data_IF_712670250528
#
_entry.id   IF_712670250528
#
_cell.length_a   1.000
_cell.length_b   1.000
_cell.length_c   1.000
_cell.angle_alpha   90.00
_cell.angle_beta   90.00
_cell.angle_gamma   90.00
#
_symmetry.space_group_name_H-M   'P 1'
#
loop_
_entity.id
_entity.type
_entity.pdbx_description
1 polymer ?
#
# COMPACT_ATOMS: atom_id res chain seq x y z
N UNK A 1 2.06 -11.80 -1.76
CA UNK A 1 2.74 -11.18 -0.36
C UNK A 1 1.98 -10.33 0.38
N UNK A 2 1.62 -10.03 1.64
CA UNK A 2 1.29 -9.26 2.81
C UNK A 2 2.48 -8.80 3.75
N UNK A 3 2.45 -7.55 4.17
CA UNK A 3 3.48 -7.10 5.14
C UNK A 3 2.99 -6.76 5.77
N UNK A 4 2.83 -6.92 7.54
CA UNK A 4 2.64 -6.50 8.38
C UNK A 4 3.43 -6.66 9.55
N UNK A 5 3.19 -5.25 9.97
CA UNK A 5 4.29 -4.55 10.98
C UNK A 5 3.38 -5.23 12.58
N UNK A 6 2.29 -5.46 13.19
CA UNK A 6 1.79 -5.96 14.37
C UNK A 6 1.72 -7.04 14.12
N UNK A 7 2.39 -7.51 15.45
CA UNK A 7 2.51 -9.12 15.35
C UNK A 7 1.10 -9.52 15.63
N UNK A 8 0.08 -8.88 16.59
CA UNK A 8 -1.36 -8.90 16.80
C UNK A 8 -2.25 -9.21 15.53
N UNK A 9 -2.10 -8.14 14.86
CA UNK A 9 -2.77 -8.87 13.93
C UNK A 9 -2.59 -10.02 12.56
N UNK A 10 -0.84 -9.99 12.98
CA UNK A 10 -1.05 -11.34 11.94
C UNK A 10 -1.47 -12.70 13.05
N UNK A 11 -1.19 -12.55 14.32
CA UNK A 11 -1.87 -13.60 15.58
C UNK A 11 -3.76 -13.70 15.33
N UNK A 12 -4.17 -12.76 15.15
CA UNK A 12 -5.50 -12.73 15.47
C UNK A 12 -5.88 -13.29 13.77
N UNK A 13 -5.33 -13.27 12.75
CA UNK A 13 -5.66 -13.95 11.69
C UNK A 13 -5.35 -15.39 11.46
N UNK A 14 -3.97 -15.50 11.77
CA UNK A 14 -3.60 -17.09 11.74
C UNK A 14 -4.19 -17.83 12.74
N UNK A 15 -4.43 -17.55 14.13
CA UNK A 15 -5.11 -18.38 15.16
C UNK A 15 -6.25 -17.70 15.98
N UNK A 16 -6.70 -16.79 15.50
CA UNK A 16 -7.26 -15.62 16.38
C UNK A 16 -8.76 -15.38 16.08
N UNK A 17 -9.59 -14.61 16.35
CA UNK A 17 -10.73 -14.44 15.92
C UNK A 17 -11.14 -14.02 14.58
N UNK A 18 -10.42 -13.49 13.68
CA UNK A 18 -10.03 -13.03 12.43
C UNK A 18 -10.20 -15.08 11.38
N UNK A 19 -9.74 -15.71 12.33
CA UNK A 19 -8.73 -16.90 11.24
C UNK A 19 -10.43 -17.04 10.52
N UNK A 20 -11.54 -17.36 11.06
CA UNK A 20 -12.49 -17.48 10.40
C UNK A 20 -12.83 -16.97 8.76
N UNK A 21 -12.06 -15.64 8.76
CA UNK A 21 -13.00 -14.69 7.97
C UNK A 21 -11.24 -14.65 6.70
N UNK A 22 -10.42 -15.01 7.43
CA UNK A 22 -8.83 -14.97 6.52
C UNK A 22 -8.28 -16.35 6.34
N UNK A 23 -8.84 -17.59 6.83
CA UNK A 23 -7.70 -18.53 7.32
C UNK A 23 -7.99 -19.00 5.91
N UNK A 24 -8.65 -19.33 4.90
CA UNK A 24 -8.46 -19.66 3.72
C UNK A 24 -7.94 -19.05 2.98
N UNK A 25 -7.67 -17.62 2.72
CA UNK A 25 -6.51 -16.67 1.97
C UNK A 25 -5.22 -17.08 2.68
N UNK A 26 -4.90 -17.27 3.66
CA UNK A 26 -3.77 -17.69 4.48
C UNK A 26 -3.17 -18.84 4.73
N UNK A 27 -3.98 -19.58 3.94
CA UNK A 27 -4.18 -21.17 3.61
C UNK A 27 -3.26 -21.66 2.08
N UNK A 28 -3.77 -20.30 1.40
CA UNK A 28 -3.53 -20.65 -0.16
C UNK A 28 -2.13 -20.31 -0.02
N UNK A 29 -1.12 -20.93 -1.25
CA UNK A 29 0.30 -21.43 -1.13
C UNK A 29 0.80 -19.96 -1.74
N UNK A 30 -0.16 -19.51 -2.35
CA UNK A 30 0.10 -17.75 -3.08
C UNK A 30 0.57 -16.58 -2.09
N UNK A 31 -0.35 -16.98 -0.79
CA UNK A 31 -0.13 -15.86 0.66
C UNK A 31 1.09 -16.62 0.87
N UNK A 32 1.59 -15.61 1.30
CA UNK A 32 2.81 -14.85 2.33
C UNK A 32 2.98 -14.46 2.69
N UNK A 33 2.89 -14.47 5.04
CA UNK A 33 2.96 -13.06 5.69
C UNK A 33 4.26 -12.47 5.71
N UNK A 34 4.76 -11.70 5.74
CA UNK A 34 6.09 -11.05 6.17
C UNK A 34 5.80 -10.21 7.51
N UNK A 35 6.50 -10.87 8.41
CA UNK A 35 5.99 -9.65 10.00
C UNK A 35 7.28 -8.87 9.83
N UNK A 36 7.07 -7.82 9.08
CA UNK A 36 8.03 -6.51 9.14
C UNK A 36 7.64 -5.06 9.01
N UNK A 37 8.04 -4.30 9.08
CA UNK A 37 8.07 -3.20 8.51
C UNK A 37 8.10 -2.80 7.14
N UNK A 38 7.24 -1.97 6.88
CA UNK A 38 7.01 -1.80 5.28
C UNK A 38 8.51 -1.02 4.98
N UNK A 39 8.37 -0.21 5.55
CA UNK A 39 9.76 0.60 5.03
C UNK A 39 10.72 -0.04 5.12
N UNK A 40 11.10 -0.55 5.89
CA UNK A 40 12.16 -1.34 6.18
C UNK A 40 12.59 -2.20 4.54
N UNK A 41 10.88 -3.13 4.89
CA UNK A 41 10.90 -4.27 3.70
C UNK A 41 11.47 -3.38 2.25
N UNK A 42 10.64 -2.28 1.88
CA UNK A 42 11.03 -1.62 0.63
C UNK A 42 12.49 -1.26 0.34
N UNK A 43 13.43 -1.25 1.51
CA UNK A 43 14.59 -0.27 1.44
C UNK A 43 15.47 -1.72 1.59
N UNK A 44 15.04 -2.66 2.05
CA UNK A 44 16.09 -4.02 1.69
C UNK A 44 15.80 -5.26 0.95
N UNK A 45 14.53 -5.42 0.36
CA UNK A 45 14.19 -6.41 -0.75
C UNK A 45 14.65 -5.80 -1.76
N UNK A 46 15.22 -6.76 -2.75
CA UNK A 46 15.42 -6.85 -3.84
C UNK A 46 14.80 -6.99 -4.99
N UNK A 47 13.41 -8.08 -4.70
CA UNK A 47 11.81 -8.08 -5.43
C UNK A 47 11.23 -6.95 -6.07
N UNK A 48 11.02 -7.42 -7.22
CA UNK A 48 9.92 -6.64 -7.83
C UNK A 48 8.14 -6.97 -7.60
N UNK A 49 7.42 -5.95 -7.71
CA UNK A 49 6.00 -6.08 -7.79
C UNK A 49 5.68 -6.28 -8.79
N UNK A 50 4.21 -7.07 -9.55
CA UNK A 50 3.44 -6.50 -10.29
C UNK A 50 2.57 -5.64 -9.53
N UNK A 51 1.90 -5.37 -8.22
CA UNK A 51 1.01 -4.29 -7.78
C UNK A 51 2.26 -4.05 -6.28
N UNK A 52 1.75 -2.97 -5.74
CA UNK A 52 1.85 -2.59 -4.14
C UNK A 52 0.68 -1.66 -4.08
N UNK A 53 0.23 -2.71 -3.11
CA UNK A 53 -0.93 -1.66 -2.60
C UNK A 53 -0.88 -1.29 -1.30
N UNK A 54 -1.29 -0.13 -1.16
CA UNK A 54 -1.17 0.28 0.78
C UNK A 54 -2.62 0.68 0.82
N UNK A 55 -2.68 -0.16 2.44
CA UNK A 55 -3.86 -0.06 2.89
C UNK A 55 -2.66 0.65 4.65
N UNK A 56 -2.23 1.19 5.08
CA UNK A 56 -1.28 2.15 6.01
C UNK A 56 -1.60 3.10 6.61
N UNK A 57 -2.23 4.17 6.80
CA UNK A 57 -2.67 4.84 6.95
C UNK A 57 -4.30 5.53 6.16
N UNK A 58 -4.56 6.70 7.21
CA UNK A 58 -6.33 7.31 7.03
C UNK A 58 -5.55 8.06 5.28
N UNK A 59 -4.21 7.73 4.62
CA UNK A 59 -3.73 8.59 3.44
C UNK A 59 -2.82 9.36 3.36
N UNK A 60 -2.07 10.01 2.30
CA UNK A 60 -0.90 10.52 2.59
C UNK A 60 -0.44 11.49 3.09
N UNK A 61 -1.93 12.58 3.25
CA UNK A 61 -1.89 13.59 3.84
C UNK A 61 -2.00 13.10 5.59
N UNK A 62 -2.54 12.24 5.97
CA UNK A 62 -2.67 11.85 7.39
C UNK A 62 -2.32 11.01 7.88
N UNK A 63 -0.82 11.06 7.83
CA UNK A 63 -0.37 9.07 8.38
C UNK A 63 -0.64 8.94 10.10
N UNK A 64 -0.51 7.78 10.24
CA UNK A 64 -1.21 7.31 11.21
C UNK A 64 0.22 7.30 12.63
N UNK A 65 1.33 7.57 11.45
CA UNK A 65 2.67 8.12 12.17
C UNK A 65 3.32 8.67 11.37
N UNK A 66 4.62 9.10 12.18
CA UNK A 66 5.43 10.62 11.36
C UNK A 66 6.06 9.44 10.94
N UNK A 67 7.16 8.70 10.85
CA UNK A 67 7.62 7.77 9.96
C UNK A 67 6.88 7.44 8.75
N UNK A 68 5.95 7.00 8.75
CA UNK A 68 5.16 6.93 7.63
C UNK A 68 5.14 7.99 6.21
N UNK A 69 4.78 9.33 6.93
CA UNK A 69 4.92 10.64 6.07
C UNK A 69 6.18 10.13 5.41
N UNK A 70 7.70 9.90 5.31
CA UNK A 70 8.79 9.39 4.38
C UNK A 70 8.15 8.24 3.16
N UNK A 71 7.26 7.67 3.65
CA UNK A 71 7.04 6.51 2.19
C UNK A 71 6.14 7.54 0.72
N UNK A 72 5.52 8.67 1.64
CA UNK A 72 4.77 9.76 0.33
C UNK A 72 6.14 10.92 0.15
N UNK A 73 7.32 10.52 1.10
CA UNK A 73 8.32 11.70 0.41
C UNK A 73 8.73 11.27 -1.05
N UNK A 74 9.43 12.27 -2.01
CA UNK A 74 10.24 11.97 -3.08
C UNK A 74 10.88 10.43 -2.94
N UNK A 75 11.75 10.26 -1.85
CA UNK A 75 11.95 9.43 -1.78
C UNK A 75 11.79 8.15 -1.39
N UNK A 76 11.05 8.19 -0.80
CA UNK A 76 9.51 7.26 -0.74
C UNK A 76 9.30 6.52 -1.65
N UNK A 77 8.77 7.20 -2.46
CA UNK A 77 7.91 6.95 -3.79
C UNK A 77 8.73 6.36 -4.66
N UNK A 78 9.83 7.56 -4.90
CA UNK A 78 10.76 6.52 -5.96
C UNK A 78 11.04 5.05 -5.48
N UNK A 79 11.45 5.04 -4.25
CA UNK A 79 11.79 3.51 -4.03
C UNK A 79 10.37 2.87 -4.01
N UNK A 80 9.27 2.88 -3.58
CA UNK A 80 8.57 2.33 -4.31
C UNK A 80 8.04 1.88 -6.18
N UNK A 81 8.48 2.83 -6.92
CA UNK A 81 8.73 2.94 -8.20
C UNK A 81 9.65 1.68 -8.44
N UNK A 82 10.65 1.76 -7.93
CA UNK A 82 11.82 0.85 -8.30
C UNK A 82 11.68 -0.09 -7.80
N UNK A 83 10.74 -0.88 -6.90
CA UNK A 83 10.14 -1.94 -6.12
C UNK A 83 8.70 -2.89 -7.68
N UNK A 84 8.36 -1.81 -8.51
CA UNK A 84 7.67 -2.14 -9.03
C UNK A 84 8.15 -2.97 -10.80
N UNK A 85 7.73 -4.28 -11.44
CA UNK A 85 8.14 -4.16 -12.44
C UNK A 85 7.74 -3.11 -13.63
N UNK A 86 8.27 -3.31 -15.05
CA UNK A 86 7.66 -2.70 -15.71
C UNK A 86 6.52 -2.84 -15.97
N UNK A 87 5.84 -1.49 -16.18
CA UNK A 87 3.73 -1.93 -16.41
C UNK A 87 3.22 -1.84 -15.26
N UNK A 88 4.04 -2.53 -13.64
CA UNK A 88 3.48 -2.05 -12.40
C UNK A 88 2.37 -1.56 -11.60
N UNK A 89 1.64 -1.57 -10.83
CA UNK A 89 0.71 -0.88 -10.21
C UNK A 89 1.03 -0.61 -9.13
N UNK A 90 0.92 0.89 -8.77
CA UNK A 90 0.83 1.19 -7.22
C UNK A 90 -0.26 1.38 -6.98
N UNK A 91 -0.58 1.46 -5.66
CA UNK A 91 -2.31 1.57 -5.26
C UNK A 91 -2.51 2.44 -3.67
N UNK A 92 -2.94 3.47 -3.48
CA UNK A 92 -2.96 3.92 -2.26
C UNK A 92 -4.35 4.16 -1.74
N UNK A 93 -4.89 3.24 -0.92
CA UNK A 93 -5.92 3.73 0.23
C UNK A 93 -6.03 4.88 0.76
N UNK A 94 -7.40 6.01 0.85
CA UNK A 94 -7.22 7.72 1.52
C UNK A 94 -8.64 7.62 1.63
N UNK A 95 -8.91 8.32 2.82
CA UNK A 95 -10.41 8.79 3.33
C UNK A 95 -10.36 10.43 2.63
N UNK A 96 -9.22 10.49 1.45
CA UNK A 96 -9.90 11.46 1.25
C UNK A 96 -9.06 11.82 -0.59
N UNK A 97 -9.47 12.78 -1.50
CA UNK A 97 -8.67 12.72 -2.83
C UNK A 97 -7.48 13.95 -1.71
N UNK A 98 -6.43 13.32 -2.67
CA UNK A 98 -5.00 14.33 -2.77
C UNK A 98 -4.49 14.66 -3.71
N UNK A 99 -5.15 16.22 -4.19
CA UNK A 99 -4.51 16.34 -5.58
C UNK A 99 -2.44 16.80 -5.46
N UNK A 100 -2.13 16.92 -3.91
CA UNK A 100 -0.74 17.40 -4.22
C UNK A 100 0.12 15.77 -4.48
N UNK A 101 -0.74 14.79 -3.38
CA UNK A 101 -0.30 13.73 -3.65
C UNK A 101 -0.32 12.89 -5.08
N UNK A 102 -1.12 13.08 -6.23
CA UNK A 102 -1.12 12.85 -7.53
C UNK A 102 -0.30 13.70 -7.82
N UNK A 103 0.48 14.84 -7.81
CA UNK A 103 1.43 15.47 -8.40
C UNK A 103 2.91 15.22 -7.84
N UNK A 104 2.25 14.64 -6.63
CA UNK A 104 3.89 14.15 -5.90
C UNK A 104 4.28 12.61 -6.95
N UNK A 105 3.28 12.02 -7.17
CA UNK A 105 3.66 10.45 -7.73
C UNK A 105 3.45 10.95 -9.12
N UNK A 106 3.19 12.31 -10.06
CA UNK A 106 4.12 12.20 -11.55
C UNK A 106 5.54 12.91 -11.06
N UNK A 107 5.60 13.19 -9.86
CA UNK A 107 7.00 14.02 -10.17
C UNK A 107 8.18 12.97 -9.98
N UNK A 108 7.74 11.61 -9.20
CA UNK A 108 8.40 10.86 -8.86
C UNK A 108 9.08 10.06 -10.10
N UNK A 109 7.66 9.90 -11.11
CA UNK A 109 7.86 9.63 -12.41
C UNK A 109 6.99 8.30 -12.68
N UNK A 110 6.00 8.25 -11.77
CA UNK A 110 4.56 7.61 -11.84
C UNK A 110 3.80 7.91 -13.25
N UNK A 111 3.41 6.90 -14.13
CA UNK A 111 2.30 7.61 -14.92
C UNK A 111 1.02 6.78 -14.92
N UNK A 112 0.13 7.61 -15.62
CA UNK A 112 -1.37 7.04 -15.46
C UNK A 112 -1.79 7.00 -14.22
N UNK A 113 -1.25 8.66 -13.66
CA UNK A 113 -1.58 8.59 -12.40
C UNK A 113 -3.02 9.19 -11.99
N UNK A 114 -3.85 8.56 -11.43
CA UNK A 114 -5.34 9.11 -11.18
C UNK A 114 -6.42 8.66 -9.85
N UNK A 115 -7.45 9.15 -9.19
CA UNK A 115 -7.94 8.83 -8.30
C UNK A 115 -10.03 8.47 -8.50
N UNK A 116 -9.95 7.15 -7.70
CA UNK A 116 -10.83 6.75 -8.10
C UNK A 116 -11.93 6.48 -7.19
N UNK A 117 -13.03 6.81 -6.81
CA UNK A 117 -14.04 6.57 -6.03
C UNK A 117 -14.28 5.71 -5.54
N UNK A 118 -14.69 5.07 -4.18
CA UNK A 118 -15.09 4.04 -3.92
C UNK A 118 -16.30 4.21 -2.85
N UNK A 119 -17.74 3.55 -3.68
CA UNK A 119 -18.72 4.34 -2.87
C UNK A 119 -18.61 3.73 -1.40
N UNK A 120 -18.85 4.39 -0.05
CA UNK A 120 -18.86 3.47 0.64
C UNK A 120 -20.49 3.45 1.61
N UNK A 121 -21.16 2.45 2.38
CA UNK A 121 -22.61 2.71 3.07
C UNK A 121 -22.88 3.97 3.14
N UNK A 122 -22.08 4.59 4.42
CA UNK A 122 -22.55 5.62 4.77
C UNK A 122 -21.25 6.86 5.02
N UNK A 123 -21.47 8.04 4.44
CA UNK A 123 -20.02 9.38 4.90
C UNK A 123 -19.85 9.46 3.35
N UNK A 124 -18.21 9.88 3.08
CA UNK A 124 -17.97 10.59 2.03
C UNK A 124 -17.61 9.52 1.47
N UNK A 125 -17.55 8.81 0.12
CA UNK A 125 -16.69 7.80 -0.21
C UNK A 125 -14.76 7.72 0.02
N UNK A 126 -14.90 7.07 0.20
CA UNK A 126 -12.86 6.65 0.17
C UNK A 126 -12.56 6.93 -0.90
N UNK A 127 -11.35 6.83 -1.20
CA UNK A 127 -10.74 7.00 -2.64
C UNK A 127 -9.74 6.27 -2.61
N UNK A 128 -8.80 5.42 -3.74
CA UNK A 128 -8.03 4.69 -4.23
C UNK A 128 -7.04 5.83 -5.31
N UNK A 129 -5.74 6.46 -4.96
CA UNK A 129 -5.08 6.65 -5.73
C UNK A 129 -3.99 5.24 -7.17
N UNK A 130 -4.02 5.50 -7.55
CA UNK A 130 -3.60 5.13 -8.94
C UNK A 130 -2.47 5.51 -9.37
N UNK A 131 -1.50 4.57 -9.63
CA UNK A 131 -0.16 4.82 -10.61
C UNK A 131 0.28 4.08 -11.28
N UNK A 132 0.79 4.10 -12.67
CA UNK A 132 1.54 2.87 -13.09
C UNK A 132 3.17 3.28 -13.13
N UNK A 133 4.30 2.29 -13.07
CA UNK A 133 5.33 2.48 -13.74
C UNK A 133 5.61 2.58 -15.10
N UNK A 134 5.69 2.91 -15.69
CA UNK A 134 6.43 3.75 -17.60
C UNK A 134 6.62 1.96 -17.52
N UNK A 135 6.37 1.56 -19.25
CA UNK A 135 7.21 0.26 -19.53
C UNK A 135 8.69 0.25 -20.12
#
# INVERSE_FOLDING_TARGET
MVVEREQAIVDWHRRGPLDRISGAALADPRTEVLHTDLLDHLRTTTERYDALCLDIDNGPDWTVTEENGSLYSPTGLARCLDRLTPGGVFAVWSAQPSAEFEQALRNAGFTRVRTEEVAVARGVPDVVHLASKGS
#
